data_IF_629913504286
#
_entry.id   IF_629913504286
#
_cell.length_a   1.000
_cell.length_b   1.000
_cell.length_c   1.000
_cell.angle_alpha   90.00
_cell.angle_beta   90.00
_cell.angle_gamma   90.00
#
_symmetry.space_group_name_H-M   'P 1'
#
loop_
_entity.id
_entity.type
_entity.pdbx_description
1 polymer ?
#
# COMPACT_ATOMS: atom_id res chain seq x y z
N UNK A 1 19.38 -8.63 -1.46
CA UNK A 1 19.61 -9.61 -0.33
C UNK A 1 18.28 -9.01 0.57
N UNK A 2 17.47 -9.85 1.45
CA UNK A 2 16.27 -9.46 2.10
C UNK A 2 16.82 -9.46 3.38
N UNK A 3 16.66 -8.41 4.19
CA UNK A 3 16.49 -8.09 5.43
C UNK A 3 16.20 -8.85 6.42
N UNK A 4 16.91 -9.74 7.67
CA UNK A 4 16.05 -10.27 8.64
C UNK A 4 15.13 -9.64 9.53
N UNK A 5 14.85 -10.06 10.50
CA UNK A 5 13.75 -9.65 11.51
C UNK A 5 15.26 -8.85 12.34
N UNK A 6 16.33 -9.33 12.89
CA UNK A 6 16.83 -8.39 13.61
C UNK A 6 17.24 -7.47 12.86
N UNK A 7 17.75 -7.72 11.48
CA UNK A 7 18.13 -6.17 10.40
C UNK A 7 17.17 -5.40 10.68
N UNK A 8 16.14 -5.76 10.05
CA UNK A 8 14.83 -4.91 10.32
C UNK A 8 14.51 -3.96 11.70
N UNK A 9 14.85 -5.00 12.84
CA UNK A 9 15.01 -3.64 14.07
C UNK A 9 15.86 -3.33 14.41
N UNK A 10 17.00 -3.65 13.73
CA UNK A 10 18.04 -2.43 14.15
C UNK A 10 17.82 -0.87 12.42
N UNK A 11 17.78 -1.47 11.54
CA UNK A 11 17.10 -0.41 10.72
C UNK A 11 16.28 0.58 10.82
N UNK A 12 15.01 0.39 11.76
CA UNK A 12 14.10 0.84 12.73
C UNK A 12 14.67 1.54 13.66
N UNK A 13 15.36 0.99 14.57
CA UNK A 13 15.73 1.79 15.65
C UNK A 13 16.97 2.82 15.40
N UNK A 14 17.82 2.78 14.02
CA UNK A 14 18.56 3.83 13.37
C UNK A 14 17.58 5.15 12.87
N UNK A 15 16.53 4.54 12.84
CA UNK A 15 15.93 5.67 11.73
C UNK A 15 15.71 5.73 10.68
N UNK A 16 16.22 4.92 10.03
CA UNK A 16 16.63 4.23 8.60
C UNK A 16 14.97 4.17 7.76
N UNK A 17 14.52 2.80 8.62
CA UNK A 17 13.50 2.42 8.17
C UNK A 17 12.29 2.79 9.19
N UNK A 18 11.65 3.55 8.36
CA UNK A 18 10.15 4.58 8.95
C UNK A 18 8.70 3.49 9.00
N UNK A 19 8.39 3.26 10.26
CA UNK A 19 7.14 2.11 10.22
C UNK A 19 6.33 2.94 11.37
N UNK A 20 5.33 3.44 11.55
CA UNK A 20 4.63 4.66 12.44
C UNK A 20 3.04 4.26 11.88
N UNK A 21 2.50 3.82 13.13
CA UNK A 21 2.71 3.00 15.03
C UNK A 21 3.67 2.09 14.49
N UNK A 22 5.18 2.02 14.99
CA UNK A 22 5.54 0.77 15.06
C UNK A 22 5.03 -0.23 16.31
N UNK A 23 5.62 -1.66 16.05
CA UNK A 23 4.72 -2.46 16.82
C UNK A 23 5.64 -3.73 16.58
N UNK A 24 6.69 -4.31 17.59
CA UNK A 24 7.79 -5.21 17.35
C UNK A 24 6.80 -6.69 17.24
N UNK A 25 5.80 -6.81 18.01
CA UNK A 25 5.24 -8.15 17.84
C UNK A 25 4.68 -8.48 15.84
N UNK A 26 4.57 -7.35 15.14
CA UNK A 26 4.15 -7.76 13.99
C UNK A 26 5.79 -8.17 13.56
N UNK A 27 6.90 -7.82 13.95
CA UNK A 27 7.87 -8.44 13.18
C UNK A 27 8.02 -9.61 12.83
N UNK A 28 8.40 -10.32 11.69
CA UNK A 28 8.50 -11.60 11.16
C UNK A 28 9.73 -11.71 10.39
N UNK A 29 10.30 -12.75 10.77
CA UNK A 29 11.28 -13.83 9.95
C UNK A 29 12.22 -12.64 9.04
N UNK A 30 11.59 -12.30 8.09
CA UNK A 30 12.12 -11.83 7.03
C UNK A 30 11.42 -10.70 6.63
N UNK A 31 10.41 -9.94 7.26
CA UNK A 31 9.45 -9.27 6.84
C UNK A 31 8.90 -8.10 8.16
N UNK A 32 7.70 -7.36 8.17
CA UNK A 32 6.88 -7.04 9.32
C UNK A 32 5.63 -7.12 8.78
N UNK A 33 5.12 -7.70 9.66
CA UNK A 33 3.22 -7.21 9.37
C UNK A 33 2.69 -6.21 8.82
N UNK A 34 1.61 -5.99 8.28
CA UNK A 34 1.40 -4.07 8.31
C UNK A 34 -0.12 -4.47 8.49
N UNK A 35 -1.12 -3.36 8.77
CA UNK A 35 -2.12 -3.55 8.72
C UNK A 35 -3.18 -2.59 8.00
N UNK A 36 -4.34 -2.97 8.01
CA UNK A 36 -5.39 -2.15 7.47
C UNK A 36 -5.81 -0.67 7.85
N UNK A 37 -5.66 0.62 7.31
CA UNK A 37 -6.27 1.15 7.56
C UNK A 37 -8.29 1.59 7.69
N UNK A 38 -8.67 2.37 8.61
CA UNK A 38 -9.77 2.65 7.72
C UNK A 38 -10.50 3.18 7.12
N UNK A 39 -9.73 3.66 5.98
CA UNK A 39 -9.90 4.36 4.56
C UNK A 39 -10.30 3.39 3.70
N UNK A 40 -11.34 3.51 2.67
CA UNK A 40 -11.50 2.84 1.49
C UNK A 40 -11.85 3.69 0.46
N UNK A 41 -11.37 3.32 -1.04
CA UNK A 41 -12.17 3.70 -1.89
C UNK A 41 -12.54 3.04 -2.89
N UNK A 42 -14.28 3.41 -3.34
CA UNK A 42 -14.94 2.76 -3.77
C UNK A 42 -15.13 3.16 -5.28
N UNK A 43 -15.17 2.36 -6.40
CA UNK A 43 -15.33 2.59 -7.76
C UNK A 43 -17.02 3.05 -8.04
N UNK A 44 -16.90 4.14 -8.17
CA UNK A 44 -18.24 4.18 -9.08
C UNK A 44 -18.12 4.47 -10.38
N UNK A 45 -18.58 3.29 -11.14
CA UNK A 45 -18.40 2.61 -12.28
C UNK A 45 -19.35 2.90 -12.94
N UNK A 46 -20.53 3.56 -12.89
CA UNK A 46 -21.57 3.94 -12.95
C UNK A 46 -21.53 5.53 -13.72
N UNK A 47 -20.88 6.59 -13.29
CA UNK A 47 -20.45 7.59 -13.57
C UNK A 47 -19.48 7.72 -14.65
N UNK A 48 -18.98 6.87 -15.33
CA UNK A 48 -18.17 6.97 -16.39
C UNK A 48 -17.93 5.73 -17.42
N UNK A 49 -18.50 5.93 -18.87
CA UNK A 49 -18.34 4.97 -20.13
C UNK A 49 -17.19 4.18 -20.05
N UNK A 50 -15.77 4.65 -19.58
CA UNK A 50 -14.63 4.39 -20.02
C UNK A 50 -13.33 5.38 -18.64
N UNK A 51 -12.34 3.93 -18.23
CA UNK A 51 -11.38 4.55 -17.79
C UNK A 51 -10.42 5.47 -18.85
N UNK A 52 -10.43 6.35 -19.20
CA UNK A 52 -9.33 6.89 -19.90
C UNK A 52 -8.13 7.35 -18.96
N UNK A 53 -6.85 6.56 -19.32
CA UNK A 53 -5.91 6.99 -18.37
C UNK A 53 -5.11 8.35 -18.72
N UNK A 54 -5.13 9.08 -20.22
CA UNK A 54 -5.38 10.22 -20.17
C UNK A 54 -5.91 11.76 -19.29
N UNK A 55 -7.29 10.94 -19.30
CA UNK A 55 -8.07 12.26 -18.42
C UNK A 55 -7.73 12.23 -17.01
N UNK A 56 -8.19 12.94 -16.06
CA UNK A 56 -8.50 12.90 -14.97
C UNK A 56 -9.61 12.13 -14.57
N UNK A 57 -9.16 11.69 -13.77
CA UNK A 57 -10.07 10.66 -13.53
C UNK A 57 -10.26 10.26 -11.74
N UNK A 58 -9.66 11.31 -11.50
CA UNK A 58 -9.45 11.17 -9.59
C UNK A 58 -10.66 11.07 -9.35
N UNK A 59 -12.08 11.67 -9.54
CA UNK A 59 -13.42 11.35 -8.92
C UNK A 59 -14.02 10.34 -9.13
N UNK A 60 -13.35 9.24 -9.60
CA UNK A 60 -14.01 8.28 -10.40
C UNK A 60 -14.61 6.99 -9.07
N UNK A 61 -13.31 6.95 -8.09
CA UNK A 61 -13.41 6.31 -6.38
C UNK A 61 -13.79 7.58 -5.55
N UNK A 62 -14.92 7.45 -4.51
CA UNK A 62 -15.33 7.88 -3.61
C UNK A 62 -14.40 7.49 -2.27
N UNK A 63 -14.35 8.01 -1.19
CA UNK A 63 -13.72 7.70 0.30
C UNK A 63 -15.12 7.07 1.11
N UNK A 64 -14.33 6.18 1.34
CA UNK A 64 -15.63 5.22 2.36
C UNK A 64 -14.37 4.89 3.18
N UNK A 65 -15.62 5.63 5.02
CA UNK A 65 -14.27 5.46 5.98
C UNK A 65 -15.52 4.64 7.04
N UNK A 66 -14.73 3.55 7.40
CA UNK A 66 -14.84 2.53 8.78
C UNK A 66 -14.63 3.45 10.12
N UNK A 67 -15.80 2.85 11.35
CA UNK A 67 -15.50 2.99 12.59
C UNK A 67 -13.34 2.20 12.55
N UNK A 68 -13.07 3.24 13.48
CA UNK A 68 -11.81 3.48 13.60
C UNK A 68 -10.65 2.34 14.55
N UNK A 69 -12.12 1.66 15.56
CA UNK A 69 -11.98 1.06 16.78
C UNK A 69 -12.61 -0.52 15.79
N UNK A 70 -12.49 -0.77 14.49
CA UNK A 70 -13.25 -1.96 14.32
C UNK A 70 -14.66 -3.02 14.52
N UNK A 71 -15.34 -1.41 14.89
CA UNK A 71 -16.46 -2.30 15.12
C UNK A 71 -17.27 -2.97 14.29
N UNK A 72 -17.36 -2.39 13.05
CA UNK A 72 -17.63 -2.59 11.56
C UNK A 72 -16.36 -2.69 10.48
N UNK A 73 -16.90 -3.78 9.79
CA UNK A 73 -15.96 -4.50 8.64
C UNK A 73 -16.33 -3.46 7.45
N UNK A 74 -15.92 -3.33 6.62
CA UNK A 74 -16.17 -2.89 5.24
C UNK A 74 -15.76 -4.61 4.30
N UNK A 75 -16.57 -4.59 3.74
CA UNK A 75 -17.71 -5.70 3.05
C UNK A 75 -16.76 -5.20 1.81
N UNK A 76 -16.36 -6.69 1.47
CA UNK A 76 -15.63 -6.33 -0.29
C UNK A 76 -16.50 -7.66 -0.83
N UNK A 77 -16.77 -7.23 -1.63
CA UNK A 77 -17.87 -7.97 -2.35
C UNK A 77 -17.25 -9.14 -3.47
N UNK A 78 -17.48 -10.44 -3.87
CA UNK A 78 -17.22 -10.90 -4.95
C UNK A 78 -17.24 -10.39 -6.03
N UNK A 79 -15.69 -10.40 -7.08
CA UNK A 79 -15.80 -9.45 -8.24
C UNK A 79 -15.21 -8.02 -8.01
N UNK A 80 -15.47 -7.04 -7.02
CA UNK A 80 -15.35 -6.15 -6.51
C UNK A 80 -13.35 -5.84 -6.41
N UNK A 81 -13.51 -4.31 -6.94
CA UNK A 81 -11.78 -3.95 -6.74
C UNK A 81 -11.96 -2.64 -5.86
N UNK A 82 -11.37 -2.41 -4.91
CA UNK A 82 -11.32 -1.28 -4.06
C UNK A 82 -9.97 -1.26 -3.35
N UNK A 83 -9.54 0.63 -3.66
CA UNK A 83 -8.64 1.05 -2.62
C UNK A 83 -8.58 1.01 -1.32
N UNK A 84 -7.62 0.43 -0.96
CA UNK A 84 -7.64 0.45 0.37
C UNK A 84 -5.84 0.98 0.89
N UNK A 85 -5.50 0.96 2.28
CA UNK A 85 -4.59 2.25 2.99
C UNK A 85 -4.08 0.96 3.89
N UNK A 86 -2.60 0.96 4.05
CA UNK A 86 -2.46 0.70 5.35
C UNK A 86 -2.23 1.33 6.31
N UNK A 87 -2.29 0.82 7.50
CA UNK A 87 -2.30 1.54 8.97
C UNK A 87 -1.19 2.58 9.54
N UNK A 88 -0.32 1.87 9.22
CA UNK A 88 1.25 2.31 8.88
C UNK A 88 1.82 3.62 7.98
N UNK A 89 2.67 4.17 8.66
CA UNK A 89 2.92 4.60 7.49
C UNK A 89 4.24 4.37 7.38
N UNK A 90 4.58 3.80 6.22
CA UNK A 90 6.32 3.49 5.61
C UNK A 90 7.20 4.00 4.93
N UNK A 91 8.61 4.21 5.65
CA UNK A 91 9.48 5.25 4.68
C UNK A 91 10.82 4.21 4.87
N UNK A 92 11.13 4.20 3.94
CA UNK A 92 12.65 3.92 3.34
C UNK A 92 13.93 5.00 2.92
N UNK A 93 14.80 4.46 3.23
CA UNK A 93 16.51 5.26 3.22
C UNK A 93 16.79 4.85 1.28
N UNK A 94 17.54 5.64 0.62
CA UNK A 94 17.79 5.74 -0.85
C UNK A 94 18.64 4.32 -1.00
N UNK A 95 18.95 3.62 -0.19
CA UNK A 95 19.51 2.46 -0.63
C UNK A 95 19.13 1.22 -0.17
N UNK A 96 17.64 1.29 -0.02
CA UNK A 96 16.86 -0.33 0.36
C UNK A 96 14.91 0.42 -0.56
N UNK A 97 15.04 -1.13 -0.98
CA UNK A 97 13.53 -1.05 -1.59
C UNK A 97 12.90 -2.12 -0.39
N UNK A 98 11.97 -1.78 -0.28
CA UNK A 98 10.36 -2.26 0.56
C UNK A 98 9.49 -2.75 -0.57
N UNK A 99 9.18 -4.31 -0.19
CA UNK A 99 8.25 -4.70 -1.19
C UNK A 99 6.37 -5.44 -0.12
N UNK A 100 5.73 -4.99 -0.51
CA UNK A 100 4.44 -5.16 -0.03
C UNK A 100 4.23 -6.67 -0.39
N UNK A 101 3.90 -7.65 0.54
CA UNK A 101 2.83 -8.95 0.03
C UNK A 101 1.88 -9.52 0.72
N UNK A 102 0.62 -9.87 0.36
CA UNK A 102 0.00 -10.67 1.07
C UNK A 102 0.17 -11.66 1.99
N UNK A 103 -0.80 -11.98 2.89
CA UNK A 103 -0.32 -12.92 3.63
C UNK A 103 -0.80 -14.28 3.01
N UNK A 104 -0.40 -15.49 3.27
CA UNK A 104 -0.82 -16.71 2.62
C UNK A 104 -2.44 -17.08 3.20
N UNK A 105 -2.78 -17.01 4.67
CA UNK A 105 -3.98 -16.84 5.09
C UNK A 105 -5.01 -16.46 4.23
N UNK A 106 -4.84 -14.71 3.85
CA UNK A 106 -5.82 -14.14 3.14
C UNK A 106 -5.63 -14.55 1.62
N UNK A 107 -4.78 -14.63 1.29
CA UNK A 107 -4.77 -15.37 -0.19
C UNK A 107 -5.40 -17.00 -0.73
N UNK A 108 -5.45 -17.72 0.73
CA UNK A 108 -6.00 -18.56 0.47
C UNK A 108 -7.72 -18.44 0.75
N UNK A 109 -8.16 -17.55 1.17
CA UNK A 109 -9.60 -16.70 1.18
C UNK A 109 -10.10 -15.98 -0.25
N UNK A 110 -9.62 -16.26 -1.34
CA UNK A 110 -9.30 -15.28 -2.62
C UNK A 110 -9.14 -13.92 -2.33
N UNK A 111 -8.98 -12.94 -1.00
CA UNK A 111 -8.08 -11.85 -1.55
C UNK A 111 -6.75 -11.62 -1.64
N UNK A 112 -6.65 -11.11 -3.10
CA UNK A 112 -5.39 -10.01 -3.28
C UNK A 112 -5.43 -9.06 -2.53
N UNK A 113 -3.87 -8.37 -2.38
CA UNK A 113 -3.85 -7.13 -1.79
C UNK A 113 -3.20 -5.90 -2.69
N UNK A 114 -2.47 -6.27 -3.92
CA UNK A 114 -2.00 -6.20 -5.01
C UNK A 114 -2.10 -6.61 -6.32
N UNK A 115 -1.91 -6.21 -6.97
CA UNK A 115 -2.45 -6.26 -8.42
C UNK A 115 -0.82 -6.06 -9.38
N UNK A 116 -0.21 -4.60 -9.23
CA UNK A 116 0.80 -4.50 -10.01
C UNK A 116 2.03 -4.15 -9.25
N UNK A 117 1.96 -2.63 -8.53
CA UNK A 117 2.90 -2.50 -7.63
C UNK A 117 3.70 -2.85 -6.13
N UNK A 118 4.84 -3.83 -6.41
CA UNK A 118 4.65 -4.76 -5.39
C UNK A 118 5.83 -3.73 -4.46
N UNK A 119 6.89 -2.54 -5.41
CA UNK A 119 7.64 -2.29 -4.84
C UNK A 119 7.14 -1.08 -3.88
N UNK A 120 8.25 -0.58 -3.04
CA UNK A 120 8.56 0.67 -1.92
C UNK A 120 9.54 1.39 -2.40
N UNK A 121 9.52 2.08 -3.32
CA UNK A 121 10.83 2.63 -3.82
C UNK A 121 11.68 3.17 -3.07
N UNK A 122 13.11 3.11 -3.40
CA UNK A 122 14.05 3.94 -2.12
C UNK A 122 13.73 5.48 -2.12
N UNK A 123 13.84 5.99 -1.03
CA UNK A 123 13.19 7.26 -0.76
C UNK A 123 11.90 7.74 -0.40
N UNK A 124 10.90 6.22 -0.90
CA UNK A 124 9.72 6.74 -0.34
C UNK A 124 9.32 7.09 0.92
N UNK A 125 8.31 7.79 1.38
CA UNK A 125 7.91 7.96 2.74
C UNK A 125 6.47 8.33 2.77
N UNK A 126 5.33 6.94 3.15
CA UNK A 126 3.78 7.80 3.35
C UNK A 126 3.09 6.40 3.76
N UNK A 127 1.48 6.19 3.39
CA UNK A 127 1.12 5.00 3.50
C UNK A 127 1.15 4.39 2.26
N UNK A 128 0.61 3.24 2.59
CA UNK A 128 1.18 2.43 0.94
C UNK A 128 -0.66 2.10 0.88
N UNK A 129 -0.63 2.46 -0.89
CA UNK A 129 -2.43 2.19 -1.43
C UNK A 129 -2.53 0.52 -1.16
N UNK A 130 -2.82 -0.06 -1.02
CA UNK A 130 -3.39 -0.96 -1.60
C UNK A 130 -4.82 -1.85 -1.98
N UNK A 131 -4.32 -2.50 -3.31
CA UNK A 131 -5.29 -3.19 -4.38
C UNK A 131 -5.98 -3.68 -4.48
N UNK A 132 -6.69 -3.82 -3.95
CA UNK A 132 -7.77 -5.09 -2.69
C UNK A 132 -8.69 -5.86 -3.81
N UNK A 133 -8.98 -6.95 -3.72
CA UNK A 133 -9.74 -7.68 -4.88
C UNK A 133 -9.78 -8.78 -4.15
N UNK A 134 -11.51 -9.25 -4.26
CA UNK A 134 -11.88 -10.54 -4.10
C UNK A 134 -12.29 -11.45 -5.15
N UNK A 135 -11.53 -12.47 -4.91
CA UNK A 135 -11.51 -13.61 -6.06
C UNK A 135 -12.45 -14.78 -6.03
N UNK A 136 -12.65 -14.70 -4.13
CA UNK A 136 -13.77 -15.91 -4.12
C UNK A 136 -15.04 -15.73 -4.69
N UNK A 137 -16.02 -16.25 -4.13
CA UNK A 137 -17.61 -16.34 -4.78
C UNK A 137 -18.33 -15.94 -3.35
N UNK A 138 -17.75 -15.78 -2.15
CA UNK A 138 -18.18 -14.67 -0.82
C UNK A 138 -18.21 -13.37 -0.43
N UNK A 139 -18.65 -13.03 0.12
CA UNK A 139 -17.94 -11.38 0.46
C UNK A 139 -16.57 -11.88 1.84
N UNK A 140 -15.77 -10.95 1.56
CA UNK A 140 -15.20 -10.98 2.81
C UNK A 140 -15.15 -9.95 3.31
N UNK A 141 -15.20 -9.84 4.84
CA UNK A 141 -14.73 -9.08 5.89
C UNK A 141 -13.67 -8.77 6.15
N UNK A 142 -13.31 -7.30 6.30
CA UNK A 142 -11.94 -6.15 6.18
C UNK A 142 -12.32 -5.23 7.40
N UNK A 143 -11.64 -6.16 8.38
CA UNK A 143 -11.63 -4.55 9.66
C UNK A 143 -10.41 -4.37 9.82
N UNK A 144 -10.94 -2.78 9.88
CA UNK A 144 -9.81 -1.78 10.65
C UNK A 144 -9.01 -2.45 11.58
N UNK A 145 -7.30 -2.03 11.39
CA UNK A 145 -5.94 -2.25 12.11
C UNK A 145 -6.34 -3.72 11.94
N UNK A 146 -6.85 -5.26 11.07
CA UNK A 146 -6.54 -6.24 10.88
C UNK A 146 -4.92 -6.34 10.44
N UNK A 147 -4.24 -7.52 10.15
CA UNK A 147 -3.05 -7.71 9.53
C UNK A 147 -3.82 -8.04 7.85
N UNK A 148 -3.02 -6.98 7.38
CA UNK A 148 -3.62 -7.30 5.76
C UNK A 148 -2.51 -7.58 4.78
N UNK A 149 -1.62 -7.08 5.14
CA UNK A 149 -0.34 -7.81 4.06
C UNK A 149 1.07 -7.59 4.78
N UNK A 150 2.35 -7.88 4.65
CA UNK A 150 3.82 -7.80 5.24
C UNK A 150 4.13 -6.90 4.33
N UNK A 151 5.56 -6.08 4.94
CA UNK A 151 6.76 -5.84 4.11
C UNK A 151 8.26 -5.92 4.01
N UNK A 152 8.48 -6.90 3.04
CA UNK A 152 9.99 -7.21 3.25
C UNK A 152 10.67 -5.91 2.85
N UNK A 153 12.37 -6.39 3.15
CA UNK A 153 13.17 -4.87 3.03
C UNK A 153 14.36 -5.70 1.86
N UNK A 154 14.77 -4.82 0.76
CA UNK A 154 15.89 -5.68 0.33
C UNK A 154 16.72 -4.67 0.21
N UNK A 155 18.37 -4.72 0.34
CA UNK A 155 19.15 -3.82 0.10
C UNK A 155 19.93 -3.73 -1.69
N UNK A 156 19.80 -2.33 -1.90
CA UNK A 156 19.93 -2.20 -3.10
C UNK A 156 21.60 -2.62 -3.55
N UNK A 157 21.64 -2.76 -4.47
CA UNK A 157 23.61 -3.09 -5.11
C UNK A 157 24.55 -1.61 -5.15
N UNK A 158 23.41 -0.48 -4.91
CA UNK A 158 24.13 0.83 -4.59
C UNK A 158 22.64 1.84 -4.65
N UNK A 159 23.05 2.76 -3.69
CA UNK A 159 21.91 3.88 -3.48
C UNK A 159 21.64 4.61 -4.64
N UNK A 160 20.17 4.66 -5.05
CA UNK A 160 19.37 5.40 -6.34
C UNK A 160 20.14 6.52 -6.41
N UNK A 161 20.32 6.74 -7.89
CA UNK A 161 20.85 8.43 -7.84
C UNK A 161 20.08 9.18 -7.78
N UNK A 162 18.56 8.99 -8.24
CA UNK A 162 17.74 9.68 -8.15
C UNK A 162 16.12 9.41 -7.44
N UNK A 163 15.98 9.40 -5.94
CA UNK A 163 15.24 8.82 -5.12
C UNK A 163 13.77 9.36 -5.33
N UNK A 164 12.88 8.05 -4.77
CA UNK A 164 11.14 8.59 -4.95
C UNK A 164 11.16 10.08 -4.17
N UNK A 165 10.71 10.79 -4.63
CA UNK A 165 10.38 12.28 -4.23
C UNK A 165 11.65 13.21 -4.33
N UNK A 166 12.54 12.40 -4.38
CA UNK A 166 13.70 13.44 -4.48
C UNK A 166 14.42 13.55 -5.66
N UNK A 167 14.00 14.10 -6.55
CA UNK A 167 14.75 13.91 -8.34
C UNK A 167 14.02 13.07 -9.14
N UNK A 168 13.35 11.78 -8.54
CA UNK A 168 12.91 10.36 -9.25
C UNK A 168 11.81 11.48 -10.26
N UNK A 169 12.03 11.08 -11.49
CA UNK A 169 10.93 11.68 -12.73
C UNK A 169 9.65 11.23 -11.88
N UNK A 170 8.55 12.27 -12.16
CA UNK A 170 6.83 11.46 -11.83
C UNK A 170 6.95 10.76 -10.80
N UNK A 171 7.54 10.77 -9.39
CA UNK A 171 6.60 10.45 -8.25
C UNK A 171 5.70 11.62 -7.45
N UNK A 172 4.32 11.07 -7.55
CA UNK A 172 3.30 11.46 -7.62
C UNK A 172 2.72 11.42 -6.34
N UNK A 173 3.34 10.70 -5.51
CA UNK A 173 2.62 9.63 -4.38
C UNK A 173 3.16 10.02 -2.85
N UNK A 174 4.35 10.93 -2.78
CA UNK A 174 5.35 10.82 -1.95
C UNK A 174 4.41 12.23 -0.68
N UNK A 175 4.41 11.33 0.59
CA UNK A 175 3.99 11.80 1.64
C UNK A 175 2.48 11.61 1.90
N UNK A 176 2.04 10.51 0.99
CA UNK A 176 0.61 10.31 1.14
C UNK A 176 0.11 9.80 2.05
N UNK A 177 -1.29 9.91 2.79
CA UNK A 177 -2.47 10.34 3.53
C UNK A 177 -3.62 8.88 2.99
N UNK A 178 -3.88 8.14 3.13
CA UNK A 178 -4.63 7.15 2.90
C UNK A 178 -4.46 6.79 1.13
N UNK A 179 -5.59 6.28 0.48
CA UNK A 179 -5.38 5.47 -0.29
C UNK A 179 -5.63 6.54 -2.03
N UNK A 180 -4.49 7.54 -2.23
CA UNK A 180 -4.79 8.57 -2.85
C UNK A 180 -5.43 8.30 -4.46
N UNK A 181 -5.92 9.05 -4.86
CA UNK A 181 -6.78 8.17 -6.63
C UNK A 181 -5.33 8.47 -7.05
N UNK A 182 -5.36 7.57 -8.16
CA UNK A 182 -4.74 7.60 -9.61
C UNK A 182 -4.43 9.08 -10.12
N UNK A 183 -3.42 9.09 -10.32
CA UNK A 183 -2.72 10.32 -10.89
C UNK A 183 -1.88 10.20 -11.75
N UNK A 184 -2.31 9.08 -12.65
CA UNK A 184 -1.39 8.53 -14.26
C UNK A 184 -1.30 9.38 -15.27
N UNK A 185 -2.94 10.14 -15.13
CA UNK A 185 -2.79 11.30 -16.40
C UNK A 185 -1.62 12.45 -16.20
N UNK A 186 -1.16 12.28 -15.29
CA UNK A 186 0.19 13.44 -15.47
C UNK A 186 1.23 12.86 -15.98
N UNK A 187 1.07 11.93 -16.13
CA UNK A 187 2.85 11.71 -17.59
C UNK A 187 2.36 11.63 -18.86
N UNK A 188 1.13 12.77 -18.99
CA UNK A 188 0.62 13.17 -20.55
C UNK A 188 0.69 14.18 -20.35
N UNK A 189 0.46 14.86 -19.45
CA UNK A 189 0.49 16.77 -19.55
C UNK A 189 1.95 17.50 -20.12
N UNK A 190 2.53 16.59 -20.39
CA UNK A 190 4.10 17.31 -21.06
C UNK A 190 4.53 16.78 -22.29
N UNK A 191 3.41 16.08 -23.24
CA UNK A 191 3.26 15.75 -24.45
C UNK A 191 2.65 17.06 -25.43
#
# INVERSE_FOLDING_TARGET
MILSDQTIRKEIAAGRIVIDPFDDELVQPSSIDVRISHLFRVFRNHTAGVIDVKSDMTGLAELVEMPEDGSEPFMLHPGEFVLGSTLERVGVPDDLVGRVEGKSSLGRLGLLIHSTAGFIDAGFDGHITLELANVASLPITLYPRMKIGQVSFMQMTTPAENPYGKGARGSKYQGQRGPTPSRYFENFDNS
#
